data_IF_753554052895
#
_entry.id   IF_753554052895
#
_cell.length_a   1.000
_cell.length_b   1.000
_cell.length_c   1.000
_cell.angle_alpha   90.00
_cell.angle_beta   90.00
_cell.angle_gamma   90.00
#
_symmetry.space_group_name_H-M   'P 1'
#
loop_
_entity.id
_entity.type
_entity.pdbx_description
1 polymer ?
#
# COMPACT_ATOMS: atom_id res chain seq x y z
N UNK A 1 -16.81 30.74 19.90
CA UNK A 1 -15.77 31.17 18.77
C UNK A 1 -15.00 29.50 18.30
N UNK A 2 -15.11 28.68 17.70
CA UNK A 2 -13.63 28.12 17.34
C UNK A 2 -12.64 28.55 17.50
N UNK A 3 -11.64 28.54 18.71
CA UNK A 3 -10.32 29.14 18.27
C UNK A 3 -9.75 28.77 16.88
N UNK A 4 -9.26 29.25 16.03
CA UNK A 4 -8.13 29.37 14.61
C UNK A 4 -7.03 28.34 15.36
N UNK A 5 -6.79 28.03 16.31
CA UNK A 5 -5.77 27.07 16.84
C UNK A 5 -6.50 25.46 16.76
N UNK A 6 -7.81 25.16 16.81
CA UNK A 6 -8.28 23.86 16.39
C UNK A 6 -8.36 23.53 15.17
N UNK A 7 -8.24 24.66 14.21
CA UNK A 7 -8.34 24.37 12.75
C UNK A 7 -6.99 23.76 12.38
N UNK A 8 -6.05 23.56 13.27
CA UNK A 8 -4.53 22.95 13.06
C UNK A 8 -5.06 21.52 12.98
N UNK A 9 -6.23 21.26 13.67
CA UNK A 9 -5.92 19.79 14.91
C UNK A 9 -5.69 18.51 14.11
N UNK A 10 -5.35 18.40 12.89
CA UNK A 10 -5.22 16.98 11.77
C UNK A 10 -5.12 17.46 10.15
N UNK A 11 -3.95 17.52 10.11
CA UNK A 11 -3.17 17.57 8.97
C UNK A 11 -2.08 16.29 8.29
N UNK A 12 -2.55 15.75 7.39
CA UNK A 12 -1.83 14.80 6.63
C UNK A 12 -0.70 15.23 6.06
N UNK A 13 -0.31 15.77 6.49
CA UNK A 13 1.05 16.36 6.42
C UNK A 13 1.74 15.45 5.19
N UNK A 14 2.36 14.78 6.51
CA UNK A 14 3.55 13.61 5.99
C UNK A 14 2.79 12.98 4.67
N UNK A 15 1.49 12.03 5.19
CA UNK A 15 1.05 11.73 3.60
C UNK A 15 1.11 12.75 2.48
N UNK A 16 0.86 14.11 2.22
CA UNK A 16 0.57 14.84 1.59
C UNK A 16 2.53 14.80 0.80
N UNK A 17 3.39 15.16 1.64
CA UNK A 17 4.52 15.43 1.43
C UNK A 17 4.74 14.25 0.67
N UNK A 18 4.85 12.93 0.75
CA UNK A 18 5.32 12.33 0.06
C UNK A 18 4.28 11.74 -1.26
N UNK A 19 3.09 12.30 -1.27
CA UNK A 19 2.29 12.73 -2.83
C UNK A 19 3.17 13.34 -3.42
N UNK A 20 3.03 14.75 -3.38
CA UNK A 20 3.42 16.27 -3.86
C UNK A 20 4.70 16.46 -3.32
N UNK A 21 5.27 16.53 -2.21
CA UNK A 21 6.31 17.72 -1.28
C UNK A 21 7.65 16.66 -1.46
N UNK A 22 8.40 17.34 0.03
CA UNK A 22 9.64 17.40 0.20
C UNK A 22 10.38 15.51 0.09
N UNK A 23 9.16 14.53 0.76
CA UNK A 23 9.16 13.12 0.87
C UNK A 23 9.02 12.67 -0.04
N UNK A 24 8.66 12.39 -1.34
CA UNK A 24 8.52 11.98 -2.15
C UNK A 24 9.64 10.72 -2.14
N UNK A 25 9.52 9.47 -2.69
CA UNK A 25 10.73 8.73 -3.18
C UNK A 25 10.90 8.85 -4.22
N UNK A 26 10.83 9.65 -5.33
CA UNK A 26 10.86 10.23 -6.76
C UNK A 26 11.85 11.02 -6.57
N UNK A 27 12.09 11.94 -5.59
CA UNK A 27 12.30 13.31 -5.86
C UNK A 27 13.50 13.31 -4.30
N UNK A 28 12.96 12.92 -3.14
CA UNK A 28 13.89 12.87 -1.92
C UNK A 28 15.42 12.75 -2.04
N UNK A 29 16.16 13.28 -2.04
CA UNK A 29 17.37 13.85 -1.68
C UNK A 29 18.10 12.11 -1.28
N UNK A 30 19.22 11.55 -1.62
CA UNK A 30 19.67 10.15 -0.60
C UNK A 30 20.18 10.32 0.59
N UNK A 31 20.21 11.57 0.58
CA UNK A 31 20.61 12.01 2.54
C UNK A 31 19.75 11.90 3.20
N UNK A 32 18.26 12.03 3.14
CA UNK A 32 17.02 12.32 3.94
C UNK A 32 16.36 10.54 4.18
N UNK A 33 17.11 9.68 3.11
CA UNK A 33 16.48 8.37 3.18
C UNK A 33 17.55 7.19 4.04
N UNK A 34 18.38 7.68 4.61
CA UNK A 34 19.36 6.86 4.94
C UNK A 34 18.60 6.00 6.47
N UNK A 35 17.95 6.37 6.82
CA UNK A 35 17.09 5.54 8.14
C UNK A 35 15.35 5.83 8.47
N UNK A 36 14.74 4.64 8.41
CA UNK A 36 13.21 5.47 9.11
C UNK A 36 13.33 6.46 10.28
N UNK A 37 14.19 6.49 10.96
CA UNK A 37 13.96 8.01 12.26
C UNK A 37 14.29 8.84 11.20
N UNK A 38 15.09 9.16 10.16
CA UNK A 38 15.86 10.02 9.55
C UNK A 38 14.24 11.13 9.12
N UNK A 39 13.81 9.76 8.42
CA UNK A 39 12.65 10.66 7.45
C UNK A 39 11.08 11.01 8.08
N UNK A 40 11.29 10.41 9.91
CA UNK A 40 10.25 10.47 10.64
C UNK A 40 10.79 11.96 11.10
N UNK A 41 11.73 11.95 11.73
CA UNK A 41 12.17 13.11 11.74
C UNK A 41 12.09 14.22 11.09
N UNK A 42 12.33 14.49 9.33
CA UNK A 42 12.37 14.99 8.40
C UNK A 42 10.66 15.77 8.35
N UNK A 43 9.85 14.79 9.03
CA UNK A 43 8.77 14.78 8.40
C UNK A 43 8.32 15.44 9.28
N UNK A 44 8.17 15.30 11.07
CA UNK A 44 7.84 15.53 12.25
C UNK A 44 8.37 16.25 13.23
N UNK A 45 9.39 16.88 12.58
CA UNK A 45 10.14 17.97 13.36
C UNK A 45 9.49 19.41 12.80
N UNK A 46 8.88 20.21 13.84
CA UNK A 46 8.30 21.42 13.77
C UNK A 46 8.41 22.18 15.07
N UNK A 47 8.12 23.35 14.82
CA UNK A 47 7.99 24.66 15.67
C UNK A 47 7.15 24.48 16.55
N UNK A 48 7.00 24.75 17.97
CA UNK A 48 5.60 24.22 18.59
C UNK A 48 5.26 25.50 19.44
N UNK A 49 6.59 26.30 19.39
CA UNK A 49 6.35 27.25 19.89
C UNK A 49 7.06 28.61 19.63
N UNK A 50 6.67 30.32 19.78
CA UNK A 50 7.12 31.34 19.11
C UNK A 50 7.33 32.23 20.73
N UNK A 51 8.25 32.96 21.21
CA UNK A 51 7.69 33.90 22.04
C UNK A 51 9.27 34.95 21.97
N UNK A 52 9.10 35.61 22.75
CA UNK A 52 10.21 36.87 23.04
C UNK A 52 11.22 36.74 23.93
N UNK A 53 10.95 36.07 24.36
CA UNK A 53 12.22 35.31 25.52
C UNK A 53 12.35 34.02 25.29
N UNK A 54 13.17 33.55 25.84
CA UNK A 54 13.60 32.27 25.81
C UNK A 54 12.56 31.34 27.02
N UNK A 55 12.82 32.05 28.42
CA UNK A 55 11.94 31.84 29.28
C UNK A 55 10.51 31.48 29.22
N UNK A 56 9.72 32.56 28.18
CA UNK A 56 8.36 32.24 27.71
C UNK A 56 8.18 30.93 27.14
N UNK A 57 9.03 30.58 25.81
CA UNK A 57 9.28 29.40 25.18
C UNK A 57 9.26 28.20 26.11
N UNK A 58 10.29 28.66 26.98
CA UNK A 58 10.29 26.97 28.07
C UNK A 58 8.96 26.81 29.12
N UNK A 59 8.68 28.10 29.61
CA UNK A 59 7.02 27.75 30.35
C UNK A 59 6.60 27.47 29.46
N UNK A 60 6.07 27.85 28.13
CA UNK A 60 4.87 27.02 27.24
C UNK A 60 5.38 26.22 26.73
N UNK A 61 6.32 25.35 26.47
CA UNK A 61 6.83 24.30 26.20
C UNK A 61 6.52 23.02 27.40
N UNK A 62 6.70 23.45 28.70
CA UNK A 62 6.59 22.50 29.77
C UNK A 62 5.20 22.42 29.85
N UNK A 63 4.11 23.23 29.84
CA UNK A 63 2.42 22.93 29.75
C UNK A 63 2.31 22.51 28.26
N UNK A 64 2.85 22.41 27.21
CA UNK A 64 2.30 21.66 25.94
C UNK A 64 2.02 20.75 26.01
N UNK A 65 0.88 20.40 25.19
CA UNK A 65 0.14 18.44 25.24
C UNK A 65 0.43 18.35 24.32
N UNK A 66 1.67 17.45 23.85
CA UNK A 66 2.19 16.78 23.07
C UNK A 66 1.41 15.79 22.04
N UNK A 67 0.11 15.35 22.28
CA UNK A 67 -1.08 14.74 22.05
C UNK A 67 -1.11 15.12 20.75
N UNK A 68 -1.32 16.28 20.54
CA UNK A 68 -1.92 17.13 19.19
C UNK A 68 -0.78 17.54 18.20
N UNK A 69 0.38 16.75 18.76
CA UNK A 69 1.29 16.73 17.54
C UNK A 69 1.50 14.94 17.11
N UNK A 70 0.52 14.21 18.13
CA UNK A 70 0.52 12.33 17.80
C UNK A 70 1.88 12.39 18.26
N UNK A 71 2.11 12.79 19.90
CA UNK A 71 3.06 11.95 20.66
C UNK A 71 2.43 11.37 22.11
N UNK A 72 2.38 10.31 22.24
CA UNK A 72 2.32 9.48 23.90
C UNK A 72 3.01 10.32 24.98
N UNK A 73 4.34 11.09 25.22
CA UNK A 73 4.66 11.21 26.10
C UNK A 73 5.91 12.58 25.78
N UNK A 74 6.22 13.27 26.53
CA UNK A 74 7.57 14.23 26.27
C UNK A 74 9.27 13.04 26.31
N UNK A 75 8.72 11.80 26.98
CA UNK A 75 10.00 11.06 26.49
C UNK A 75 10.18 10.79 25.22
N UNK A 76 8.93 10.70 23.79
CA UNK A 76 9.14 10.76 22.50
C UNK A 76 9.32 11.34 21.93
N UNK A 77 9.80 12.52 22.06
CA UNK A 77 10.48 13.92 21.67
C UNK A 77 11.58 14.36 22.35
N UNK A 78 12.25 15.03 21.24
CA UNK A 78 13.85 15.71 21.61
C UNK A 78 12.88 17.44 21.87
N UNK A 79 13.28 18.16 22.70
CA UNK A 79 12.56 19.46 22.39
C UNK A 79 14.43 20.01 22.10
N UNK A 80 14.31 21.07 21.15
CA UNK A 80 15.78 21.78 20.78
C UNK A 80 14.88 23.43 20.64
N UNK A 81 15.72 24.33 21.22
CA UNK A 81 15.36 25.98 20.99
C UNK A 81 16.34 26.38 20.47
N UNK A 82 16.21 27.38 19.39
CA UNK A 82 16.45 28.24 18.33
C UNK A 82 16.00 29.20 18.54
N UNK A 83 17.15 30.23 18.00
CA UNK A 83 16.54 31.91 17.69
C UNK A 83 16.25 32.06 16.32
N UNK A 84 14.90 32.29 15.96
CA UNK A 84 14.58 32.88 14.61
C UNK A 84 14.85 34.49 14.17
N UNK A 85 16.33 34.74 13.50
CA UNK A 85 16.75 35.51 13.24
C UNK A 85 15.73 36.86 12.30
N UNK A 86 15.28 36.29 11.64
CA UNK A 86 13.94 36.99 10.59
C UNK A 86 13.18 37.57 11.64
N UNK A 87 12.57 36.28 12.47
CA UNK A 87 11.40 36.79 13.51
C UNK A 87 11.65 37.84 14.47
N UNK A 88 13.00 37.88 15.07
CA UNK A 88 13.33 37.97 16.50
C UNK A 88 12.43 37.41 17.39
N UNK A 89 12.31 36.26 16.87
CA UNK A 89 11.89 35.26 18.25
C UNK A 89 12.72 33.62 18.48
N UNK A 90 12.17 33.60 19.97
CA UNK A 90 12.93 32.21 21.01
C UNK A 90 11.74 31.58 19.63
N UNK A 91 12.36 30.13 19.32
CA UNK A 91 11.42 29.09 18.95
C UNK A 91 11.60 27.59 19.68
N UNK A 92 10.55 27.16 19.55
CA UNK A 92 10.71 25.73 20.43
C UNK A 92 10.50 24.82 19.33
N UNK A 93 11.54 23.79 18.78
CA UNK A 93 11.28 22.76 17.83
C UNK A 93 11.27 21.22 18.70
N UNK A 94 10.33 20.62 18.51
CA UNK A 94 10.21 19.43 18.63
C UNK A 94 10.63 18.54 17.57
N UNK A 95 11.76 17.17 17.68
CA UNK A 95 12.11 16.40 16.75
C UNK A 95 11.35 15.04 17.19
N UNK A 96 10.68 13.98 16.32
CA UNK A 96 10.92 12.62 17.04
C UNK A 96 12.20 11.89 17.78
N UNK A 97 12.01 11.24 19.12
CA UNK A 97 12.62 10.62 19.07
C UNK A 97 12.51 8.82 19.34
N UNK A 98 11.40 8.32 18.99
CA UNK A 98 11.39 7.18 18.77
C UNK A 98 9.87 6.98 17.16
N UNK A 99 10.10 5.63 17.27
CA UNK A 99 8.86 4.90 15.97
C UNK A 99 8.25 4.04 16.22
N UNK A 100 6.67 4.10 16.05
CA UNK A 100 5.72 3.27 16.55
C UNK A 100 5.25 2.69 15.79
N UNK A 101 5.44 0.95 16.14
CA UNK A 101 5.53 -0.17 15.68
C UNK A 101 3.95 0.05 15.21
N UNK A 102 3.18 -0.36 14.17
CA UNK A 102 2.23 -0.62 14.07
C UNK A 102 1.52 -1.57 14.62
N UNK A 103 0.31 -1.24 15.17
CA UNK A 103 -0.73 -2.14 16.18
C UNK A 103 -1.59 -3.02 15.65
N UNK A 104 -2.36 -2.21 14.64
CA UNK A 104 -3.31 -2.65 14.32
C UNK A 104 -2.66 -3.91 12.57
N UNK A 105 -3.44 -4.43 12.72
CA UNK A 105 -3.39 -5.71 11.61
C UNK A 105 -3.82 -5.52 10.26
N UNK A 106 -3.01 -5.01 9.03
CA UNK A 106 -3.09 -4.58 7.60
C UNK A 106 -2.57 -5.55 7.07
N UNK A 107 -3.13 -6.26 6.51
CA UNK A 107 -2.70 -7.02 4.92
C UNK A 107 -2.00 -5.62 4.12
N UNK A 108 -0.40 -5.80 4.69
CA UNK A 108 0.76 -4.90 3.60
C UNK A 108 1.60 -6.24 2.42
N UNK A 109 1.75 -5.49 1.45
CA UNK A 109 3.13 -6.54 1.01
C UNK A 109 4.91 -6.06 1.46
N UNK A 110 5.63 -7.67 1.74
CA UNK A 110 6.63 -7.23 1.78
C UNK A 110 7.68 -6.36 0.97
N UNK A 111 8.45 -5.62 1.91
CA UNK A 111 9.52 -4.67 1.26
C UNK A 111 10.27 -5.59 0.37
N UNK A 112 10.35 -4.93 -0.69
CA UNK A 112 11.70 -6.02 -1.36
C UNK A 112 13.16 -5.65 -1.23
N UNK A 113 13.41 -4.05 -0.57
CA UNK A 113 14.33 -3.62 -0.53
C UNK A 113 14.57 -2.66 1.16
N UNK A 114 15.74 -2.21 1.25
CA UNK A 114 16.09 -1.41 2.59
C UNK A 114 15.01 -0.23 2.67
N UNK A 115 14.79 0.61 1.34
CA UNK A 115 14.57 2.05 1.07
C UNK A 115 12.38 1.65 1.32
N UNK A 116 11.94 0.59 0.69
CA UNK A 116 11.03 0.33 0.78
C UNK A 116 10.23 0.09 1.92
N UNK A 117 11.43 -0.61 2.71
CA UNK A 117 11.46 -0.64 4.32
C UNK A 117 10.74 0.55 4.76
N UNK A 118 12.14 1.22 5.10
CA UNK A 118 12.40 2.47 5.56
C UNK A 118 10.67 3.30 5.55
N UNK A 119 10.63 3.36 4.26
CA UNK A 119 8.88 3.77 3.89
C UNK A 119 7.64 3.18 4.60
N UNK A 120 7.97 1.88 4.56
CA UNK A 120 6.80 0.70 5.48
C UNK A 120 6.62 1.55 6.80
N UNK A 121 7.74 1.58 7.20
CA UNK A 121 8.12 1.99 8.41
C UNK A 121 7.54 3.36 8.97
N UNK A 122 7.84 4.05 8.42
CA UNK A 122 7.71 5.65 8.42
C UNK A 122 5.80 5.80 8.50
N UNK A 123 5.38 5.04 7.48
CA UNK A 123 4.22 5.37 7.20
C UNK A 123 3.12 4.22 8.47
N UNK A 124 4.09 3.24 8.55
CA UNK A 124 3.22 2.69 10.30
C UNK A 124 3.62 3.92 11.27
N UNK A 125 4.55 3.94 11.51
CA UNK A 125 4.76 5.32 12.45
C UNK A 125 4.12 5.87 12.27
N UNK A 126 3.59 6.99 10.84
CA UNK A 126 2.22 8.26 10.95
C UNK A 126 0.79 7.94 11.27
N UNK A 127 0.79 6.39 10.66
CA UNK A 127 -0.59 5.79 11.04
C UNK A 127 -1.29 5.83 12.50
N UNK A 128 -0.01 5.57 13.51
CA UNK A 128 0.22 5.36 14.86
C UNK A 128 -0.11 7.16 15.59
N UNK A 129 0.82 7.70 14.83
CA UNK A 129 0.31 9.54 15.64
C UNK A 129 -1.04 9.54 15.07
N UNK A 130 -1.63 9.22 13.59
CA UNK A 130 -3.04 9.68 13.30
C UNK A 130 -4.02 9.50 14.31
N UNK A 131 -3.64 8.41 15.26
CA UNK A 131 -4.46 8.00 15.68
C UNK A 131 -4.76 8.38 17.13
N UNK A 132 -3.58 8.58 17.76
CA UNK A 132 -3.18 9.94 18.71
C UNK A 132 -4.26 10.78 18.88
N UNK A 133 -3.46 11.81 17.90
CA UNK A 133 -4.33 12.96 17.39
C UNK A 133 -5.97 12.47 17.34
N UNK A 134 -6.48 11.77 16.77
CA UNK A 134 -7.92 11.09 16.73
C UNK A 134 -8.12 11.24 17.95
N UNK A 135 -7.76 10.71 18.56
CA UNK A 135 -7.99 10.54 20.64
C UNK A 135 -8.16 11.75 20.73
N UNK A 136 -6.88 12.53 20.87
CA UNK A 136 -7.18 13.96 21.38
C UNK A 136 -8.11 14.93 20.91
N UNK A 137 -8.97 14.68 19.05
CA UNK A 137 -9.96 15.61 19.00
C UNK A 137 -11.38 15.46 19.93
N UNK A 138 -11.60 14.02 20.38
CA UNK A 138 -12.25 13.44 20.96
C UNK A 138 -12.12 13.79 22.14
N UNK A 139 -11.36 14.04 23.16
CA UNK A 139 -10.81 14.54 24.27
C UNK A 139 -10.89 16.12 24.40
N UNK A 140 -10.83 16.79 23.35
CA UNK A 140 -10.48 18.21 23.40
C UNK A 140 -12.30 18.88 23.04
N UNK A 141 -12.29 18.15 22.34
CA UNK A 141 -13.92 18.59 21.69
C UNK A 141 -14.90 18.97 23.02
N UNK A 142 -15.17 19.85 23.25
CA UNK A 142 -16.72 20.08 23.72
C UNK A 142 -18.11 19.65 23.34
N UNK A 143 -18.21 19.71 22.30
CA UNK A 143 -19.88 19.36 21.48
C UNK A 143 -19.46 17.83 20.51
N UNK A 144 -20.37 17.81 20.49
CA UNK A 144 -20.94 16.14 19.48
C UNK A 144 -20.77 16.99 17.93
N UNK A 145 -21.36 18.61 17.68
CA UNK A 145 -21.05 19.13 16.13
C UNK A 145 -20.19 19.53 16.31
N UNK A 146 -19.30 20.19 17.16
CA UNK A 146 -17.57 20.07 16.92
C UNK A 146 -16.64 19.16 16.72
N UNK A 147 -17.32 17.92 17.64
CA UNK A 147 -16.37 16.61 16.74
C UNK A 147 -16.85 16.27 15.29
N UNK A 148 -18.82 16.17 14.93
CA UNK A 148 -18.54 15.77 13.59
C UNK A 148 -18.16 16.59 12.48
N UNK A 149 -18.29 17.99 12.61
CA UNK A 149 -17.51 18.93 11.82
C UNK A 149 -15.82 18.65 11.64
N UNK A 150 -15.15 18.73 12.74
CA UNK A 150 -13.37 18.01 12.45
C UNK A 150 -13.87 16.74 11.84
N UNK A 151 -14.35 15.82 12.76
CA UNK A 151 -14.34 14.43 11.88
C UNK A 151 -14.55 14.46 10.02
N UNK A 152 -16.09 14.86 9.90
CA UNK A 152 -16.35 15.39 8.64
C UNK A 152 -15.50 16.13 7.75
N UNK A 153 -14.60 16.88 7.78
CA UNK A 153 -13.66 17.53 7.37
C UNK A 153 -12.48 17.01 7.25
N UNK A 154 -11.88 16.12 7.92
CA UNK A 154 -10.39 15.34 7.60
C UNK A 154 -11.05 13.82 6.95
N UNK A 155 -12.16 13.74 7.10
CA UNK A 155 -12.44 12.45 6.03
C UNK A 155 -12.75 12.81 4.72
N UNK A 156 -13.04 14.40 4.54
CA UNK A 156 -13.50 15.05 3.09
C UNK A 156 -11.41 14.75 2.52
N UNK A 157 -10.34 15.47 3.42
CA UNK A 157 -9.24 15.78 3.16
C UNK A 157 -8.65 14.17 3.14
N UNK A 158 -8.40 12.87 3.84
CA UNK A 158 -8.44 11.79 3.55
C UNK A 158 -8.61 11.38 1.58
N UNK A 159 -10.26 11.74 1.95
CA UNK A 159 -10.57 11.09 0.26
C UNK A 159 -9.79 11.95 -0.70
N UNK A 160 -9.65 13.73 -0.52
CA UNK A 160 -9.01 14.07 -1.50
C UNK A 160 -7.73 13.77 -1.48
N UNK A 161 -6.79 13.39 -0.67
CA UNK A 161 -5.51 12.97 -0.77
C UNK A 161 -5.47 11.15 -1.60
N UNK A 162 -6.53 10.32 -1.11
CA UNK A 162 -6.76 9.21 -1.68
C UNK A 162 -6.64 9.67 -3.22
N UNK A 163 -7.48 10.47 -3.74
CA UNK A 163 -7.54 10.81 -4.85
C UNK A 163 -6.25 11.07 -5.23
N UNK A 164 -5.58 12.40 -5.35
CA UNK A 164 -4.34 12.51 -5.70
C UNK A 164 -3.65 11.50 -5.45
N UNK A 165 -3.28 11.02 -4.63
CA UNK A 165 -2.26 10.05 -4.38
C UNK A 165 -2.93 8.43 -5.79
N UNK A 166 -3.43 8.34 -5.78
CA UNK A 166 -4.18 7.95 -7.07
C UNK A 166 -3.26 8.05 -8.16
N UNK A 167 -4.03 9.76 -8.78
CA UNK A 167 -3.71 10.39 -9.60
C UNK A 167 -1.63 10.29 -10.03
N UNK A 168 -1.09 10.71 -8.83
CA UNK A 168 -0.02 10.74 -8.92
C UNK A 168 0.77 9.34 -9.21
N UNK A 169 0.23 8.30 -8.66
CA UNK A 169 0.53 6.69 -8.50
C UNK A 169 0.47 6.59 -10.43
N UNK A 170 -0.72 6.94 -10.62
CA UNK A 170 -0.63 6.32 -12.69
C UNK A 170 0.02 7.06 -13.09
N UNK A 171 0.65 8.67 -12.84
CA UNK A 171 1.08 9.70 -13.32
C UNK A 171 2.55 9.04 -13.40
N UNK A 172 3.42 8.31 -12.02
CA UNK A 172 4.25 7.74 -12.43
C UNK A 172 4.41 6.24 -13.10
N UNK A 173 3.67 5.35 -12.94
CA UNK A 173 3.47 4.35 -13.96
C UNK A 173 3.20 4.71 -15.43
N UNK A 174 2.53 5.61 -15.82
CA UNK A 174 2.66 6.31 -17.55
C UNK A 174 3.54 7.09 -17.88
N UNK A 175 4.47 7.47 -17.33
CA UNK A 175 5.80 7.95 -17.84
C UNK A 175 6.81 7.18 -18.08
N UNK A 176 7.23 7.13 -19.04
CA UNK A 176 8.46 6.35 -19.51
C UNK A 176 9.94 6.94 -19.36
N UNK A 177 9.71 8.54 -19.34
CA UNK A 177 10.90 9.45 -18.90
C UNK A 177 11.51 9.51 -18.10
N UNK A 178 10.63 9.40 -16.63
CA UNK A 178 10.60 9.38 -15.46
C UNK A 178 11.80 8.01 -14.99
N UNK A 179 12.73 8.12 -14.26
CA UNK A 179 13.86 6.98 -13.68
C UNK A 179 13.04 6.57 -12.97
N UNK A 180 11.83 6.38 -12.20
CA UNK A 180 10.78 5.84 -11.38
C UNK A 180 11.59 4.18 -11.15
N UNK A 181 11.84 3.91 -10.20
CA UNK A 181 12.57 2.52 -9.55
C UNK A 181 11.32 1.99 -9.07
N UNK A 182 11.66 0.13 -9.14
CA UNK A 182 10.16 -0.67 -8.76
C UNK A 182 9.96 -0.49 -6.97
N UNK A 183 11.03 0.21 -6.59
CA UNK A 183 11.24 0.94 -4.99
C UNK A 183 9.72 1.93 -5.05
N UNK A 184 9.95 3.13 -6.04
CA UNK A 184 9.55 3.74 -5.67
C UNK A 184 7.87 4.18 -6.06
N UNK A 185 8.19 2.96 -7.27
CA UNK A 185 6.11 2.39 -7.19
C UNK A 185 5.54 1.97 -6.12
N UNK A 186 6.42 0.94 -5.23
CA UNK A 186 6.00 -0.09 -4.30
C UNK A 186 5.89 1.35 -2.97
N UNK A 187 7.16 2.17 -2.74
CA UNK A 187 6.26 3.17 -1.62
C UNK A 187 5.13 3.70 -1.91
N UNK A 188 4.99 4.01 -3.42
CA UNK A 188 3.46 5.34 -3.51
C UNK A 188 2.09 4.09 -3.41
N UNK A 189 2.78 2.94 -3.84
CA UNK A 189 1.19 1.80 -3.72
C UNK A 189 0.90 1.36 -2.26
N UNK A 190 2.07 1.31 -1.21
CA UNK A 190 1.86 0.96 0.47
C UNK A 190 1.18 2.51 0.95
N UNK A 191 1.49 3.54 0.49
CA UNK A 191 1.30 4.96 0.68
C UNK A 191 -0.83 4.66 0.71
N UNK A 192 -0.78 4.65 -0.39
CA UNK A 192 -1.91 4.30 -0.92
C UNK A 192 -2.79 3.50 -0.20
N UNK A 193 -2.00 2.29 0.29
CA UNK A 193 -3.07 1.57 1.33
C UNK A 193 -3.33 2.02 2.56
N UNK A 194 -2.65 2.58 3.41
CA UNK A 194 -2.17 3.44 4.37
C UNK A 194 -3.12 4.56 4.27
N UNK A 195 -3.24 5.33 3.27
CA UNK A 195 -4.33 6.47 2.94
C UNK A 195 -5.39 5.22 2.82
N UNK A 196 -6.01 4.46 2.46
CA UNK A 196 -7.66 3.96 2.27
C UNK A 196 -7.09 3.33 3.75
N UNK A 197 -6.56 3.07 4.55
CA UNK A 197 -6.69 2.35 6.07
C UNK A 197 -7.35 3.64 6.79
N UNK A 198 -6.46 4.79 6.79
CA UNK A 198 -6.84 6.00 7.57
C UNK A 198 -8.27 6.07 7.42
N UNK A 199 -9.04 6.12 6.12
CA UNK A 199 -10.32 6.58 5.95
C UNK A 199 -11.19 5.83 6.52
N UNK A 200 -11.24 4.34 6.48
CA UNK A 200 -11.60 3.21 7.10
C UNK A 200 -11.63 3.22 8.68
N UNK A 201 -10.27 4.28 9.28
CA UNK A 201 -10.18 4.43 10.54
C UNK A 201 -11.05 5.61 11.04
N UNK A 202 -10.86 6.44 10.45
CA UNK A 202 -12.02 7.85 10.51
C UNK A 202 -13.31 7.05 10.77
N UNK A 203 -13.58 6.26 9.48
CA UNK A 203 -15.17 6.60 9.04
C UNK A 203 -15.67 5.53 10.77
N UNK A 204 -14.96 4.66 11.01
CA UNK A 204 -15.06 3.77 12.22
C UNK A 204 -15.01 4.68 13.25
N UNK A 205 -14.05 5.35 13.69
CA UNK A 205 -13.56 5.66 14.79
C UNK A 205 -14.96 6.69 15.28
N UNK A 206 -15.20 7.71 14.28
CA UNK A 206 -15.71 8.88 14.44
C UNK A 206 -17.54 8.39 13.56
N UNK A 207 -17.93 7.36 13.97
CA UNK A 207 -19.33 6.80 13.47
C UNK A 207 -20.26 7.53 14.07
N UNK A 208 -20.25 7.49 15.71
CA UNK A 208 -21.06 8.10 16.12
C UNK A 208 -21.49 9.68 15.48
N UNK A 209 -20.34 10.53 15.05
CA UNK A 209 -20.66 11.38 14.99
C UNK A 209 -20.45 12.03 13.90
N UNK A 210 -20.71 11.25 12.27
CA UNK A 210 -20.75 11.13 11.49
C UNK A 210 -22.37 10.83 10.68
N UNK A 211 -22.39 11.40 9.95
CA UNK A 211 -23.98 10.84 8.83
C UNK A 211 -23.71 10.20 7.74
N UNK A 212 -23.19 10.17 7.48
CA UNK A 212 -22.62 9.16 6.42
C UNK A 212 -22.05 7.23 6.70
N UNK A 213 -22.61 6.71 5.50
CA UNK A 213 -22.28 5.33 5.31
C UNK A 213 -21.05 4.80 5.51
N UNK A 214 -20.40 3.86 6.60
CA UNK A 214 -19.34 3.61 6.76
C UNK A 214 -18.97 3.02 5.11
N UNK A 215 -17.55 3.46 4.74
CA UNK A 215 -16.90 2.72 3.22
C UNK A 215 -16.46 1.70 4.01
N UNK A 216 -16.66 0.32 2.74
CA UNK A 216 -15.78 -1.12 3.20
C UNK A 216 -14.55 -1.03 2.77
N UNK A 217 -13.57 -1.18 3.03
CA UNK A 217 -12.00 -1.08 2.90
C UNK A 217 -11.76 -1.99 1.29
N UNK A 218 -13.00 -3.14 1.26
CA UNK A 218 -12.60 -3.98 0.16
C UNK A 218 -13.33 -3.08 -1.36
N UNK A 219 -14.39 -1.71 -0.87
CA UNK A 219 -14.69 -0.99 -2.01
C UNK A 219 -13.22 -0.33 -2.56
N UNK A 220 -12.44 0.51 -0.90
CA UNK A 220 -11.74 1.33 -1.75
C UNK A 220 -10.19 0.70 -2.07
N UNK A 221 -9.87 -0.61 -1.40
CA UNK A 221 -9.16 -1.20 -2.18
C UNK A 221 -9.29 -1.92 -3.79
N UNK A 222 -10.60 -2.02 -3.86
CA UNK A 222 -11.02 -2.52 -5.42
C UNK A 222 -11.02 -1.40 -6.01
N UNK A 223 -11.40 -0.42 -6.11
CA UNK A 223 -11.40 1.24 -7.11
C UNK A 223 -9.95 1.30 -6.83
N UNK A 224 -9.28 1.17 -6.38
CA UNK A 224 -7.59 1.51 -6.50
C UNK A 224 -7.18 0.18 -7.34
N UNK A 225 -6.98 -1.17 -6.91
CA UNK A 225 -6.86 -2.48 -8.13
C UNK A 225 -7.32 -2.36 -9.45
N UNK A 226 -8.53 -1.63 -9.52
CA UNK A 226 -9.14 -1.64 -11.21
C UNK A 226 -8.10 -0.90 -11.87
N UNK A 227 -6.65 0.11 -11.26
CA UNK A 227 -6.14 1.02 -11.93
C UNK A 227 -5.18 0.44 -11.83
N UNK A 228 -4.65 -0.13 -11.06
CA UNK A 228 -2.95 -1.03 -11.41
C UNK A 228 -2.76 -1.48 -12.64
N UNK A 229 -1.02 -0.85 -12.42
CA UNK A 229 -0.41 -1.78 -13.66
C UNK A 229 -0.79 -3.51 -13.27
N UNK A 230 -0.72 -4.61 -14.09
CA UNK A 230 -0.75 -5.85 -13.58
C UNK A 230 0.41 -6.47 -12.90
N UNK A 231 1.63 -5.76 -12.68
CA UNK A 231 2.87 -6.20 -12.29
C UNK A 231 2.46 -6.23 -10.78
N UNK A 232 1.71 -5.11 -10.21
CA UNK A 232 1.32 -5.14 -8.73
C UNK A 232 -0.22 -5.46 -8.30
N UNK A 233 -0.95 -5.73 -9.48
CA UNK A 233 -2.32 -6.61 -9.34
C UNK A 233 -1.81 -8.00 -8.37
N UNK A 234 -1.01 -8.46 -8.53
CA UNK A 234 -0.79 -10.12 -8.40
C UNK A 234 0.17 -10.15 -7.08
N UNK A 235 -0.42 -9.48 -5.81
CA UNK A 235 0.71 -9.44 -4.39
C UNK A 235 1.81 -10.75 -4.39
N UNK A 236 1.36 -11.70 -4.90
CA UNK A 236 2.06 -12.91 -5.02
C UNK A 236 3.57 -12.93 -5.93
N UNK A 237 3.91 -11.83 -6.60
CA UNK A 237 5.01 -11.57 -6.87
C UNK A 237 6.31 -11.07 -5.49
N UNK A 238 5.42 -10.34 -4.67
CA UNK A 238 5.93 -10.51 -3.64
C UNK A 238 5.55 -11.36 -2.62
N UNK A 239 6.38 -12.10 -1.96
CA UNK A 239 6.16 -13.37 -1.23
C UNK A 239 4.86 -13.28 0.03
N UNK A 240 4.11 -13.27 -0.60
CA UNK A 240 2.40 -13.51 0.41
C UNK A 240 2.77 -14.98 1.30
N UNK A 241 3.27 -14.64 2.56
CA UNK A 241 2.81 -16.16 3.06
C UNK A 241 1.60 -16.06 3.79
N UNK A 242 0.85 -17.09 4.09
CA UNK A 242 -0.18 -17.70 4.65
C UNK A 242 -0.68 -16.82 5.73
N UNK A 243 -1.69 -16.55 6.25
CA UNK A 243 -2.11 -15.88 7.63
C UNK A 243 -1.24 -16.95 8.64
N UNK A 244 -0.70 -15.70 9.08
CA UNK A 244 -0.23 -16.59 10.16
C UNK A 244 -0.50 -16.99 11.49
N UNK A 245 -2.03 -16.80 11.61
CA UNK A 245 -3.01 -17.34 12.36
C UNK A 245 -4.61 -17.25 11.88
N UNK A 246 -4.85 -18.73 11.41
CA UNK A 246 -5.92 -19.63 11.11
C UNK A 246 -5.81 -20.38 12.22
N UNK A 247 -6.96 -20.80 13.35
CA UNK A 247 -6.55 -21.14 14.75
C UNK A 247 -6.33 -20.33 15.95
N UNK A 248 -7.02 -19.53 16.72
CA UNK A 248 -8.30 -20.53 17.78
C UNK A 248 -9.21 -19.25 17.28
N UNK A 249 -10.17 -19.72 17.29
CA UNK A 249 -11.60 -19.34 18.33
C UNK A 249 -11.71 -20.38 19.01
N UNK A 250 -11.30 -19.82 20.46
CA UNK A 250 -12.49 -20.13 21.39
C UNK A 250 -11.83 -20.14 22.83
N UNK A 251 -12.68 -18.76 23.40
CA UNK A 251 -12.95 -18.75 24.68
C UNK A 251 -11.59 -18.34 26.07
N UNK A 252 -11.88 -17.09 26.21
CA UNK A 252 -12.04 -16.54 28.06
C UNK A 252 -11.09 -16.92 28.24
N UNK A 253 -9.80 -15.99 28.99
CA UNK A 253 -9.97 -15.51 30.36
C UNK A 253 -9.14 -14.26 30.11
N UNK A 254 -9.36 -12.79 31.26
CA UNK A 254 -8.61 -12.22 31.72
C UNK A 254 -7.25 -12.60 32.34
N UNK A 255 -6.37 -11.61 32.51
CA UNK A 255 -5.69 -10.65 33.30
C UNK A 255 -4.69 -10.00 32.52
N UNK A 256 -4.34 -8.57 33.37
CA UNK A 256 -3.39 -8.07 33.61
C UNK A 256 -2.25 -8.60 33.93
N UNK A 257 -0.94 -7.78 33.37
CA UNK A 257 0.63 -8.17 33.46
C UNK A 257 1.34 -8.01 32.15
N UNK A 258 1.60 -6.87 31.98
CA UNK A 258 2.82 -6.57 31.37
C UNK A 258 3.69 -6.89 32.09
N UNK A 259 4.44 -8.32 31.36
CA UNK A 259 5.62 -9.11 31.83
C UNK A 259 6.44 -9.16 30.19
N UNK A 260 7.29 -8.49 30.04
CA UNK A 260 8.39 -8.58 28.72
C UNK A 260 8.53 -10.16 28.68
N UNK A 261 8.41 -11.12 27.66
CA UNK A 261 8.82 -12.59 27.75
C UNK A 261 10.25 -12.14 27.10
N UNK A 262 12.01 -12.95 28.33
CA UNK A 262 13.12 -12.17 27.40
C UNK A 262 13.41 -13.23 26.48
N UNK A 263 12.21 -14.27 26.16
CA UNK A 263 12.60 -15.54 24.94
C UNK A 263 12.99 -15.14 23.41
N UNK A 264 12.14 -13.58 22.96
CA UNK A 264 11.96 -13.30 21.78
C UNK A 264 13.40 -12.98 21.36
N UNK A 265 14.65 -12.89 22.25
CA UNK A 265 15.79 -12.67 21.35
C UNK A 265 16.87 -13.43 21.17
N UNK A 266 16.31 -14.50 20.29
CA UNK A 266 17.64 -15.40 19.60
C UNK A 266 16.91 -15.29 17.98
N UNK A 267 18.06 -15.17 17.52
CA UNK A 267 17.83 -14.99 16.06
C UNK A 267 17.79 -16.31 15.45
N UNK A 268 16.62 -16.73 15.27
CA UNK A 268 16.20 -17.74 14.54
C UNK A 268 16.93 -17.76 12.75
N UNK A 269 18.21 -17.74 12.22
CA UNK A 269 18.65 -18.20 11.01
C UNK A 269 17.74 -19.05 9.95
N UNK A 270 16.50 -18.30 9.78
CA UNK A 270 16.05 -18.99 8.93
C UNK A 270 16.06 -18.21 7.53
N UNK A 271 17.17 -19.31 6.89
CA UNK A 271 17.27 -18.92 5.36
C UNK A 271 16.94 -18.16 5.02
N UNK A 272 16.77 -17.07 4.08
CA UNK A 272 15.80 -16.10 3.56
C UNK A 272 16.34 -17.25 2.46
N UNK A 273 15.44 -17.70 1.37
CA UNK A 273 15.53 -18.12 -0.02
C UNK A 273 16.09 -16.98 -1.00
N UNK A 274 16.89 -16.33 -1.37
CA UNK A 274 17.53 -15.59 -1.99
C UNK A 274 17.40 -16.21 -3.20
N UNK A 275 16.43 -15.44 -4.27
CA UNK A 275 16.08 -15.99 -5.14
C UNK A 275 17.38 -15.96 -6.13
N UNK A 276 18.01 -17.65 -5.94
CA UNK A 276 19.48 -17.39 -7.19
C UNK A 276 20.10 -16.31 -8.06
N UNK A 277 20.66 -15.51 -8.12
CA UNK A 277 20.63 -14.43 -9.16
C UNK A 277 20.79 -15.10 -10.24
N UNK A 278 21.19 -16.53 -11.26
CA UNK A 278 21.05 -16.74 -12.37
C UNK A 278 18.96 -17.13 -12.55
N UNK A 279 18.42 -17.50 -11.68
CA UNK A 279 17.53 -17.43 -11.27
C UNK A 279 16.16 -16.30 -12.22
N UNK A 280 16.84 -15.02 -11.18
CA UNK A 280 16.35 -13.93 -11.56
C UNK A 280 16.48 -13.41 -13.06
N UNK A 281 17.55 -14.00 -13.66
CA UNK A 281 17.86 -13.74 -14.61
C UNK A 281 16.76 -14.23 -16.01
N UNK A 282 16.63 -15.50 -15.35
CA UNK A 282 16.16 -16.16 -16.36
C UNK A 282 14.27 -15.78 -16.32
N UNK A 283 13.65 -15.27 -14.60
CA UNK A 283 12.54 -14.14 -14.83
C UNK A 283 12.50 -13.38 -15.52
N UNK A 284 13.51 -12.26 -15.49
CA UNK A 284 13.45 -11.26 -16.30
C UNK A 284 13.69 -11.38 -17.95
N UNK A 285 14.31 -12.70 -18.45
CA UNK A 285 14.55 -12.87 -19.74
C UNK A 285 12.91 -13.19 -19.98
N UNK A 286 12.30 -14.16 -19.43
CA UNK A 286 10.71 -14.61 -19.54
C UNK A 286 9.70 -13.54 -19.89
N UNK A 287 9.99 -12.04 -18.60
CA UNK A 287 9.32 -10.95 -18.92
C UNK A 287 9.68 -10.16 -19.84
N UNK A 288 10.41 -10.28 -20.58
CA UNK A 288 11.20 -9.92 -21.86
C UNK A 288 10.36 -10.15 -22.97
N UNK A 289 9.67 -11.33 -22.94
CA UNK A 289 8.51 -12.16 -23.67
C UNK A 289 7.51 -11.98 -24.06
N UNK A 290 6.85 -11.14 -22.93
CA UNK A 290 5.45 -10.47 -22.70
C UNK A 290 4.76 -9.69 -23.86
N UNK A 291 3.32 -10.48 -24.16
CA UNK A 291 3.10 -9.95 -26.15
C UNK A 291 3.82 -10.05 -26.90
N UNK A 292 5.34 -11.04 -26.97
CA UNK A 292 5.76 -11.27 -27.82
C UNK A 292 5.38 -12.18 -29.06
N UNK A 293 4.11 -12.68 -28.64
CA UNK A 293 3.15 -13.22 -29.78
C UNK A 293 2.27 -12.76 -30.41
N UNK A 294 2.42 -12.04 -31.91
CA UNK A 294 1.07 -11.34 -32.24
C UNK A 294 0.12 -12.58 -33.13
N UNK A 295 -1.09 -12.83 -33.09
CA UNK A 295 -1.80 -14.30 -33.52
C UNK A 295 -2.59 -12.88 -34.75
N UNK A 296 -2.38 -13.16 -35.99
CA UNK A 296 -2.96 -12.80 -36.97
C UNK A 296 -4.43 -13.40 -36.78
N UNK A 297 -4.79 -14.70 -36.39
CA UNK A 297 -6.03 -15.41 -36.95
C UNK A 297 -6.89 -14.78 -35.55
N UNK A 298 -8.50 -16.18 -35.84
CA UNK A 298 -9.04 -15.71 -35.17
C UNK A 298 -8.29 -16.97 -33.18
N UNK A 299 -8.61 -16.18 -32.22
CA UNK A 299 -8.38 -16.72 -30.94
C UNK A 299 -8.79 -18.10 -30.67
N UNK A 300 -10.32 -18.11 -31.11
CA UNK A 300 -10.80 -19.92 -30.52
C UNK A 300 -9.61 -21.09 -31.68
N UNK A 301 -9.21 -20.39 -32.64
CA UNK A 301 -8.39 -21.53 -33.79
C UNK A 301 -7.28 -22.49 -32.51
N UNK A 302 -6.23 -21.33 -31.78
CA UNK A 302 -5.10 -21.18 -31.06
C UNK A 302 -5.45 -21.85 -29.98
N UNK A 303 -7.16 -21.61 -29.35
CA UNK A 303 -7.97 -22.06 -27.70
C UNK A 303 -8.18 -23.37 -28.21
N UNK A 304 -8.38 -23.56 -29.02
CA UNK A 304 -9.16 -25.09 -29.38
C UNK A 304 -8.10 -26.07 -29.93
N UNK A 305 -6.96 -25.67 -30.53
CA UNK A 305 -5.65 -26.68 -30.17
C UNK A 305 -4.95 -26.71 -29.29
N UNK A 306 -5.06 -26.19 -28.11
CA UNK A 306 -4.48 -26.07 -26.66
C UNK A 306 -5.55 -27.17 -25.75
N UNK A 307 -7.12 -26.91 -25.96
CA UNK A 307 -8.20 -27.59 -26.06
C UNK A 307 -8.15 -29.31 -26.26
N UNK A 308 -7.81 -29.52 -27.65
CA UNK A 308 -7.20 -30.87 -28.27
C UNK A 308 -6.03 -31.66 -27.54
N UNK A 309 -5.47 -30.66 -27.24
CA UNK A 309 -3.81 -30.83 -26.56
C UNK A 309 -4.24 -32.15 -24.59
N UNK A 310 -5.10 -31.14 -24.57
CA UNK A 310 -5.58 -31.35 -23.30
C UNK A 310 -6.58 -32.89 -22.92
N UNK A 311 -7.08 -32.88 -24.02
CA UNK A 311 -8.31 -34.01 -23.90
C UNK A 311 -7.99 -35.17 -24.91
N UNK A 312 -7.63 -35.11 -26.00
CA UNK A 312 -7.11 -36.23 -26.94
C UNK A 312 -5.67 -36.91 -26.15
N UNK A 313 -6.19 -38.00 -26.35
CA UNK A 313 -5.25 -39.48 -25.24
C UNK A 313 -3.81 -39.33 -26.50
N UNK A 314 -2.54 -39.29 -26.45
CA UNK A 314 -1.89 -40.36 -26.91
C UNK A 314 -1.88 -41.87 -27.06
N UNK A 315 -1.14 -42.93 -27.93
CA UNK A 315 -1.37 -43.83 -27.54
C UNK A 315 -0.84 -44.76 -26.85
N UNK A 316 -0.72 -44.14 -25.65
CA UNK A 316 -0.27 -44.19 -24.16
C UNK A 316 -1.33 -43.85 -22.97
N UNK A 317 -2.63 -43.37 -23.97
CA UNK A 317 -3.87 -43.13 -22.97
C UNK A 317 -3.59 -41.67 -22.17
N UNK A 318 -2.77 -41.06 -22.08
CA UNK A 318 -2.83 -39.99 -21.62
C UNK A 318 -2.89 -38.69 -22.47
N UNK A 319 -3.03 -37.42 -22.31
CA UNK A 319 -3.01 -36.51 -22.93
C UNK A 319 -1.71 -35.67 -23.31
N UNK A 320 -1.68 -35.31 -24.51
CA UNK A 320 -0.56 -34.25 -25.39
C UNK A 320 -0.02 -33.88 -24.24
N UNK A 321 -0.93 -32.75 -23.42
CA UNK A 321 -1.03 -32.13 -22.57
C UNK A 321 -1.60 -32.07 -21.19
N UNK A 322 -0.70 -32.46 -20.14
CA UNK A 322 -1.61 -31.86 -18.74
C UNK A 322 -1.37 -30.63 -18.21
N UNK A 323 -1.93 -29.77 -17.99
CA UNK A 323 -2.01 -28.50 -17.29
C UNK A 323 -3.82 -27.94 -17.07
N UNK A 324 -4.01 -27.14 -16.15
CA UNK A 324 -5.11 -27.18 -15.80
C UNK A 324 -5.61 -25.55 -16.89
N UNK A 325 -6.70 -25.94 -17.38
CA UNK A 325 -7.00 -24.54 -18.08
C UNK A 325 -7.15 -23.01 -17.74
N UNK A 326 -6.78 -22.88 -16.03
CA UNK A 326 -6.24 -21.76 -15.91
C UNK A 326 -4.72 -20.84 -16.16
N UNK A 327 -3.74 -22.25 -15.77
CA UNK A 327 -2.40 -21.85 -16.49
C UNK A 327 -2.60 -21.65 -17.83
N UNK A 328 -3.16 -22.34 -18.62
CA UNK A 328 -2.83 -22.29 -19.93
C UNK A 328 -3.48 -20.81 -20.16
N UNK A 329 -5.00 -20.36 -19.81
CA UNK A 329 -5.33 -18.75 -19.90
C UNK A 329 -4.24 -17.86 -19.75
N UNK A 330 -3.34 -18.38 -18.39
CA UNK A 330 -2.53 -17.28 -17.86
C UNK A 330 -1.06 -17.27 -18.94
N UNK A 331 -1.01 -18.08 -19.24
CA UNK A 331 0.47 -18.32 -20.67
C UNK A 331 -0.13 -18.04 -21.44
N UNK A 332 -1.13 -18.16 -22.33
CA UNK A 332 -2.03 -17.30 -23.57
C UNK A 332 -2.29 -15.50 -23.48
N UNK A 333 -2.34 -15.74 -21.91
CA UNK A 333 -2.50 -14.32 -21.94
C UNK A 333 -1.47 -13.23 -21.89
N UNK A 334 -0.25 -14.16 -21.21
CA UNK A 334 0.55 -13.48 -20.94
C UNK A 334 2.08 -12.96 -22.62
N UNK A 335 2.40 -14.00 -23.18
CA UNK A 335 2.61 -14.34 -24.64
C UNK A 335 2.22 -13.48 -25.44
N UNK A 336 0.73 -13.54 -25.82
CA UNK A 336 0.06 -13.77 -27.38
C UNK A 336 -1.09 -12.26 -26.78
N UNK A 337 -0.88 -11.77 -28.14
CA UNK A 337 -1.86 -10.49 -28.25
C UNK A 337 -2.87 -10.96 -29.38
N UNK A 338 -3.50 -10.18 -29.86
CA UNK A 338 -4.56 -10.48 -30.65
C UNK A 338 -4.05 -9.46 -31.98
N UNK A 339 -5.38 -9.50 -33.33
CA UNK A 339 -5.19 -8.44 -34.44
C UNK A 339 -5.02 -7.17 -33.55
N UNK A 340 -5.46 -6.84 -32.59
CA UNK A 340 -6.13 -5.77 -32.53
C UNK A 340 -4.51 -4.78 -31.24
N UNK A 341 -3.49 -5.71 -31.36
CA UNK A 341 -2.61 -5.68 -30.41
C UNK A 341 -2.88 -5.87 -28.81
N UNK A 342 -4.10 -6.11 -28.42
CA UNK A 342 -4.58 -6.78 -27.10
C UNK A 342 -4.12 -7.89 -26.45
N UNK A 343 -3.80 -8.02 -25.80
CA UNK A 343 -3.45 -9.13 -24.82
C UNK A 343 -4.50 -10.13 -24.48
N UNK A 344 -4.60 -11.64 -25.01
CA UNK A 344 -6.21 -12.42 -24.68
C UNK A 344 -6.63 -11.91 -23.44
N UNK A 345 -7.52 -12.26 -23.28
CA UNK A 345 -8.68 -11.89 -22.18
C UNK A 345 -8.53 -13.33 -21.71
N UNK A 346 -8.07 -13.45 -20.42
CA UNK A 346 -7.82 -14.61 -19.81
C UNK A 346 -9.42 -15.32 -19.23
N UNK A 347 -10.04 -14.71 -18.97
CA UNK A 347 -11.63 -15.40 -18.84
C UNK A 347 -11.89 -15.49 -20.33
N UNK A 348 -12.14 -15.10 -20.77
CA UNK A 348 -12.74 -15.50 -22.78
C UNK A 348 -11.88 -16.95 -22.62
N UNK A 349 -9.98 -17.05 -22.71
CA UNK A 349 -9.74 -18.27 -22.96
C UNK A 349 -10.21 -19.36 -22.21
N UNK A 350 -10.25 -18.98 -20.73
CA UNK A 350 -10.67 -20.09 -19.64
C UNK A 350 -12.09 -20.64 -20.36
N UNK A 351 -13.33 -19.54 -20.25
CA UNK A 351 -14.47 -19.86 -21.17
C UNK A 351 -14.11 -20.88 -22.12
N UNK A 352 -13.75 -20.74 -23.22
CA UNK A 352 -13.28 -21.33 -24.93
C UNK A 352 -12.78 -22.95 -24.48
N UNK A 353 -11.84 -23.05 -23.26
CA UNK A 353 -11.49 -24.17 -23.02
C UNK A 353 -12.10 -24.96 -22.14
N UNK A 354 -13.73 -24.37 -21.66
CA UNK A 354 -14.26 -25.89 -21.26
C UNK A 354 -15.34 -26.66 -22.18
N UNK A 355 -14.91 -27.67 -22.02
CA UNK A 355 -15.78 -29.37 -22.51
C UNK A 355 -17.36 -28.67 -22.85
N UNK A 356 -18.10 -28.00 -22.06
CA UNK A 356 -19.48 -27.61 -22.10
C UNK A 356 -19.90 -26.25 -23.45
N UNK A 357 -18.43 -25.81 -23.63
CA UNK A 357 -18.55 -24.77 -24.64
C UNK A 357 -18.13 -24.67 -26.41
N UNK A 358 -18.70 -25.74 -26.83
CA UNK A 358 -18.51 -26.28 -27.75
C UNK A 358 -18.69 -25.28 -29.45
N UNK A 359 -19.98 -24.94 -28.84
CA UNK A 359 -20.56 -23.41 -29.80
C UNK A 359 -19.47 -22.01 -30.27
N UNK A 360 -18.27 -22.28 -29.46
CA UNK A 360 -17.39 -20.93 -29.38
C UNK A 360 -15.88 -21.48 -30.10
N UNK A 361 -15.87 -23.18 -30.61
CA UNK A 361 -14.69 -23.91 -31.05
C UNK A 361 -15.41 -23.89 -32.95
N UNK A 362 -14.01 -23.64 -33.64
CA UNK A 362 -14.32 -24.63 -34.75
C UNK A 362 -15.21 -25.46 -35.30
N UNK A 363 -15.85 -25.06 -36.30
CA UNK A 363 -16.64 -26.55 -36.58
C UNK A 363 -15.63 -26.94 -37.68
N UNK A 364 -16.28 -28.28 -37.77
CA UNK A 364 -15.29 -29.22 -38.58
C UNK A 364 -15.47 -29.28 -39.79
N UNK A 365 -16.34 -28.13 -40.54
CA UNK A 365 -16.29 -27.61 -42.09
C UNK A 365 -15.39 -26.32 -42.02
N UNK A 366 -15.08 -26.42 -40.75
CA UNK A 366 -14.02 -24.63 -40.77
C UNK A 366 -13.09 -24.86 -40.90
N UNK A 367 -12.25 -24.04 -42.43
CA UNK A 367 -11.22 -24.36 -43.24
C UNK A 367 -10.36 -23.81 -42.81
N UNK A 368 -10.20 -23.02 -41.51
CA UNK A 368 -9.19 -22.51 -40.82
C UNK A 368 -9.09 -23.50 -39.11
N UNK A 369 -9.87 -24.71 -39.43
CA UNK A 369 -9.49 -25.52 -38.07
C UNK A 369 -8.24 -26.05 -38.33
N UNK A 370 -8.03 -25.87 -37.19
CA UNK A 370 -6.36 -26.69 -37.52
C UNK A 370 -6.60 -28.32 -36.24
N UNK A 371 -6.75 -29.58 -36.77
CA UNK A 371 -6.34 -30.86 -35.99
C UNK A 371 -5.69 -30.73 -36.02
N UNK A 372 -5.14 -31.14 -34.70
CA UNK A 372 -3.68 -31.72 -34.20
C UNK A 372 -3.56 -33.30 -34.00
N UNK A 373 -4.55 -33.92 -34.21
CA UNK A 373 -4.69 -35.33 -34.75
C UNK A 373 -6.21 -35.61 -35.53
#
# INVERSE_FOLDING_TARGET
MVSFEVLKAVDFVVFKQVVKGALNPVFVSKIVAKSTLNLIRAANTCVVCSAQTKDEVFNSVTKLDLTHFGYHSHNDVEISFSFNTEQKLHQAIISPRVIYPLTEDISLPEPPDDKTKFYLDFFADEFERIKIRAEKILATTSTKKETSFIASRNLQLLRKLNHDSRVHFNYLCSRTNLQVSSSDLFIIYVLNLFIIRCIVFYSKFFKPFLSEKTISEDGLRTAFKKKIPWILKHPWLFVEHPLLYEIMTDSKICSSGCEINPEFQKPNSLNSLKIPEPLLKEILEIVHLKNSIKLNGNTNVIVDAFFQMQNKNIENGLPYMDSNSAAISKLLSFFVIDKNNEPLNPNSVCTMLKPSNFKKRPHKDDKNKINLV
#
